data_IF_135253702045
#
_entry.id   IF_135253702045
#
_cell.length_a   1.000
_cell.length_b   1.000
_cell.length_c   1.000
_cell.angle_alpha   90.00
_cell.angle_beta   90.00
_cell.angle_gamma   90.00
#
_symmetry.space_group_name_H-M   'P 1'
#
loop_
_entity.id
_entity.type
_entity.pdbx_description
1 polymer ?
#
# COMPACT_ATOMS: atom_id res chain seq x y z
N UNK A 1 -10.44 5.41 -23.91
CA UNK A 1 -10.51 5.53 -22.10
C UNK A 1 -9.32 6.43 -21.95
N UNK A 2 -8.82 7.04 -20.69
CA UNK A 2 -7.71 7.57 -20.36
C UNK A 2 -7.32 6.52 -19.24
N UNK A 3 -6.38 6.82 -18.91
CA UNK A 3 -5.27 5.85 -17.81
C UNK A 3 -5.13 7.53 -16.68
N UNK A 4 -4.91 6.99 -15.59
CA UNK A 4 -4.47 8.48 -14.55
C UNK A 4 -2.98 8.22 -14.40
N UNK A 5 -2.23 8.60 -15.31
CA UNK A 5 -0.58 8.95 -15.09
C UNK A 5 -0.27 9.58 -13.71
N UNK A 6 -0.62 10.38 -13.56
CA UNK A 6 -0.46 11.73 -12.83
C UNK A 6 -1.53 12.77 -12.44
N UNK A 7 -1.46 13.05 -11.05
CA UNK A 7 -3.01 14.31 -11.02
C UNK A 7 -1.52 15.72 -10.19
N UNK A 8 -2.65 16.62 -10.47
CA UNK A 8 -1.96 18.06 -10.29
C UNK A 8 -2.87 18.93 -10.03
N UNK A 9 -4.01 18.45 -8.89
CA UNK A 9 -5.13 18.80 -8.55
C UNK A 9 -4.39 20.40 -7.31
N UNK A 10 -5.33 21.25 -7.25
CA UNK A 10 -4.92 22.36 -6.14
C UNK A 10 -5.89 22.20 -5.46
N UNK A 11 -6.02 22.00 -3.93
CA UNK A 11 -6.75 21.97 -3.53
C UNK A 11 -6.98 23.24 -2.25
N UNK A 12 -7.81 23.61 -2.00
CA UNK A 12 -8.22 25.01 -0.61
C UNK A 12 -7.40 24.41 0.75
N UNK A 13 -6.75 25.19 1.38
CA UNK A 13 -5.57 24.60 2.19
C UNK A 13 -4.69 23.11 2.18
N UNK A 14 -4.18 23.20 1.19
CA UNK A 14 -2.79 22.45 0.95
C UNK A 14 -2.16 22.61 1.42
N UNK A 15 -1.32 21.76 1.59
CA UNK A 15 -0.03 22.26 2.69
C UNK A 15 1.39 21.14 1.82
N UNK A 16 0.53 20.15 1.40
CA UNK A 16 2.04 19.35 0.58
C UNK A 16 1.54 18.31 -0.10
N UNK A 17 2.23 18.08 -1.28
CA UNK A 17 1.93 16.81 -2.68
C UNK A 17 3.32 15.98 -2.41
N UNK A 18 3.05 14.73 -2.04
CA UNK A 18 3.97 13.66 -2.09
C UNK A 18 3.45 12.53 -3.39
N UNK A 19 4.30 12.73 -4.54
CA UNK A 19 3.91 11.74 -5.58
C UNK A 19 4.98 10.35 -5.21
N UNK A 20 4.46 9.20 -4.94
CA UNK A 20 5.04 8.44 -4.94
C UNK A 20 4.76 7.21 -6.09
N UNK A 21 5.12 5.91 -6.02
CA UNK A 21 5.42 5.12 -7.62
C UNK A 21 4.00 5.18 -8.10
N UNK A 22 3.03 4.72 -7.27
CA UNK A 22 1.65 4.44 -7.99
C UNK A 22 0.52 5.32 -6.84
N UNK A 23 0.76 6.21 -6.14
CA UNK A 23 0.00 7.24 -5.43
C UNK A 23 0.36 8.46 -5.03
N UNK A 24 -0.40 9.32 -5.59
CA UNK A 24 -0.47 10.68 -5.16
C UNK A 24 -1.11 11.14 -4.03
N UNK A 25 -0.59 11.70 -2.73
CA UNK A 25 -0.78 12.27 -1.89
C UNK A 25 -0.87 13.60 -1.55
N UNK A 26 -1.59 14.18 -1.15
CA UNK A 26 -2.27 15.42 -0.95
C UNK A 26 -2.53 15.71 0.80
N UNK A 27 -1.94 16.58 1.31
CA UNK A 27 -1.96 16.99 2.91
C UNK A 27 -3.10 17.98 2.51
N UNK A 28 -3.90 18.44 3.35
CA UNK A 28 -4.99 19.42 3.30
C UNK A 28 -5.04 19.73 5.05
N UNK A 29 -4.06 20.75 5.37
CA UNK A 29 -3.93 21.46 6.74
C UNK A 29 -3.10 20.60 7.14
N UNK A 30 -3.25 20.33 8.45
CA UNK A 30 -2.48 19.14 9.27
C UNK A 30 -3.40 18.03 9.54
N UNK A 31 -4.74 17.88 9.07
CA UNK A 31 -5.36 16.40 9.56
C UNK A 31 -6.00 15.47 9.06
N UNK A 32 -5.74 16.33 7.22
CA UNK A 32 -6.02 15.56 6.28
C UNK A 32 -5.33 15.18 5.05
N UNK A 33 -5.92 14.02 4.52
CA UNK A 33 -5.07 13.52 3.56
C UNK A 33 -5.93 13.22 2.41
N UNK A 34 -5.98 13.50 0.91
CA UNK A 34 -6.34 12.98 -0.13
C UNK A 34 -5.81 11.92 -0.71
N UNK A 35 -5.59 11.03 -1.39
CA UNK A 35 -4.64 9.89 -1.43
C UNK A 35 -5.72 9.32 -2.94
N UNK A 36 -5.12 9.27 -4.15
CA UNK A 36 -5.31 9.12 -5.60
C UNK A 36 -4.28 7.97 -5.83
N UNK A 37 -5.06 7.10 -5.94
CA UNK A 37 -4.39 5.69 -6.58
C UNK A 37 -4.31 5.97 -8.11
N UNK A 38 -2.97 5.61 -8.82
CA UNK A 38 -3.02 6.06 -10.32
C UNK A 38 -3.17 4.57 -10.91
N UNK A 39 -2.82 4.40 -12.31
CA UNK A 39 -3.16 3.13 -13.18
C UNK A 39 -1.19 3.24 -13.17
N UNK A 40 -0.37 3.84 -12.47
CA UNK A 40 0.98 3.78 -12.42
C UNK A 40 1.37 2.12 -11.77
N UNK A 41 2.38 1.37 -12.71
CA UNK A 41 2.94 0.45 -11.94
C UNK A 41 4.11 0.29 -11.74
N UNK A 42 4.71 -0.43 -10.82
CA UNK A 42 6.53 -0.40 -10.83
C UNK A 42 6.81 -2.00 -10.40
N UNK A 43 7.51 -2.50 -10.68
CA UNK A 43 8.48 -3.39 -10.37
C UNK A 43 9.95 -2.91 -10.48
N UNK A 44 10.76 -4.07 -9.29
CA UNK A 44 11.74 -3.85 -9.19
C UNK A 44 12.22 -2.16 -8.85
N UNK A 45 11.53 -1.54 -8.17
CA UNK A 45 11.82 -0.36 -7.98
C UNK A 45 11.44 0.69 -9.12
N UNK A 46 11.48 0.34 -9.67
CA UNK A 46 11.74 0.98 -11.60
C UNK A 46 9.78 0.97 -11.64
N UNK A 47 9.29 2.54 -11.92
CA UNK A 47 7.82 2.55 -13.00
C UNK A 47 7.98 2.72 -14.08
N UNK A 48 7.16 1.60 -15.21
CA UNK A 48 7.09 1.56 -15.58
C UNK A 48 6.27 2.44 -16.89
N UNK A 49 6.43 2.57 -18.21
CA UNK A 49 6.23 4.00 -18.97
C UNK A 49 4.98 3.39 -19.50
N UNK A 50 4.13 1.97 -19.43
CA UNK A 50 2.77 1.64 -19.79
C UNK A 50 1.77 1.26 -18.62
N UNK A 51 0.95 2.60 -18.36
CA UNK A 51 -0.19 2.28 -17.38
C UNK A 51 -1.14 1.45 -17.40
N UNK A 52 -1.41 0.42 -16.45
CA UNK A 52 -2.66 -0.77 -16.36
C UNK A 52 -4.33 0.00 -16.06
N UNK A 53 -4.92 0.15 -17.18
CA UNK A 53 -6.34 1.26 -17.29
C UNK A 53 -6.77 0.24 -15.76
N UNK A 54 -7.46 0.96 -15.31
CA UNK A 54 -8.14 0.71 -13.85
C UNK A 54 -7.58 0.35 -12.69
N UNK A 55 -6.10 -0.03 -12.86
CA UNK A 55 -5.54 -0.68 -11.64
C UNK A 55 -5.57 0.29 -10.55
N UNK A 56 -6.04 1.73 -10.37
CA UNK A 56 -5.69 2.78 -9.42
C UNK A 56 -7.59 2.14 -9.01
N UNK A 57 -8.42 2.31 -9.17
CA UNK A 57 -9.69 1.69 -8.96
C UNK A 57 -9.93 0.51 -8.16
N UNK A 58 -9.18 -0.55 -8.69
CA UNK A 58 -9.35 -1.98 -8.35
C UNK A 58 -8.16 -1.72 -6.98
N UNK A 59 -7.83 -1.23 -7.36
CA UNK A 59 -6.27 -1.12 -5.97
C UNK A 59 -7.68 -0.35 -4.72
N UNK A 60 -8.29 0.77 -4.58
CA UNK A 60 -8.29 1.63 -4.40
C UNK A 60 -9.33 0.63 -3.38
N UNK A 61 -10.23 0.35 -3.83
CA UNK A 61 -11.75 -0.31 -3.79
C UNK A 61 -11.31 -1.45 -3.08
N UNK A 62 -9.87 -2.33 -2.85
CA UNK A 62 -9.50 -3.05 -2.32
C UNK A 62 -8.86 -2.81 -0.69
N UNK A 63 -8.63 -2.21 -0.99
CA UNK A 63 -8.08 -1.45 -0.19
C UNK A 63 -9.11 -0.80 1.14
N UNK A 64 -9.72 -0.38 0.12
CA UNK A 64 -11.28 0.53 1.41
C UNK A 64 -12.49 -1.41 1.67
N UNK A 65 -12.11 -2.13 1.58
CA UNK A 65 -12.95 -3.13 1.62
C UNK A 65 -12.09 -4.04 2.84
N UNK A 66 -10.78 -3.94 3.04
CA UNK A 66 -10.38 -4.44 4.25
C UNK A 66 -10.06 -3.56 5.51
N UNK A 67 -10.01 -2.08 4.97
CA UNK A 67 -10.20 -1.05 5.90
C UNK A 67 -11.87 -1.15 6.66
N UNK A 68 -12.49 -0.99 6.07
CA UNK A 68 -14.02 -1.32 6.10
C UNK A 68 -14.23 -2.75 7.13
N UNK A 69 -14.06 -3.57 6.65
CA UNK A 69 -14.21 -4.65 7.43
C UNK A 69 -13.41 -5.27 8.67
N UNK A 70 -12.17 -4.33 9.16
CA UNK A 70 -11.14 -4.41 10.05
C UNK A 70 -11.20 -2.81 10.84
N UNK A 71 -12.21 -2.29 10.54
CA UNK A 71 -12.31 -0.87 11.91
C UNK A 71 -12.95 -1.57 12.99
N UNK A 72 -13.60 -2.57 13.41
CA UNK A 72 -14.38 -2.97 14.18
C UNK A 72 -13.16 -4.05 15.51
N UNK A 73 -11.82 -4.08 15.14
CA UNK A 73 -10.46 -4.54 15.19
C UNK A 73 -9.52 -3.38 15.76
N UNK A 74 -9.07 -2.32 15.09
CA UNK A 74 -8.47 -1.41 15.05
C UNK A 74 -9.09 -0.17 13.88
N UNK A 75 -9.06 0.97 14.89
CA UNK A 75 -9.03 2.31 14.12
C UNK A 75 -7.95 2.55 13.35
N UNK A 76 -8.74 2.91 11.66
CA UNK A 76 -7.98 3.53 11.11
C UNK A 76 -8.73 5.03 9.87
N UNK A 77 -7.62 5.10 9.06
CA UNK A 77 -7.32 6.32 8.60
C UNK A 77 -8.86 6.61 7.74
N UNK A 78 -9.30 5.77 7.10
CA UNK A 78 -10.33 6.64 5.87
C UNK A 78 -11.53 6.53 6.73
N UNK A 79 -11.96 7.65 5.45
CA UNK A 79 -13.28 8.06 5.86
C UNK A 79 -14.49 8.18 5.15
N UNK A 80 -13.74 8.60 3.28
CA UNK A 80 -14.77 8.22 2.67
C UNK A 80 -13.67 8.05 1.10
N UNK A 81 -14.77 7.98 0.24
CA UNK A 81 -14.23 7.34 -0.94
C UNK A 81 -15.56 7.89 -2.22
N UNK A 82 -15.00 9.52 -2.55
CA UNK A 82 -16.14 10.07 -3.59
C UNK A 82 -15.66 9.85 -5.19
N UNK A 83 -14.50 9.28 -5.15
CA UNK A 83 -14.21 8.77 -6.65
C UNK A 83 -13.77 7.20 -5.96
N UNK A 84 -13.85 5.84 -7.17
CA UNK A 84 -12.98 4.97 -7.30
C UNK A 84 -11.34 5.02 -7.39
N UNK A 85 -11.17 6.10 -7.54
CA UNK A 85 -9.40 5.93 -6.85
C UNK A 85 -8.85 6.77 -5.97
N UNK A 86 -9.72 7.46 -5.23
CA UNK A 86 -9.80 8.56 -4.34
C UNK A 86 -10.31 8.05 -3.16
N UNK A 87 -9.25 8.04 -2.02
CA UNK A 87 -9.58 7.73 -0.32
C UNK A 87 -9.33 8.81 0.44
N UNK A 88 -10.58 10.04 1.47
CA UNK A 88 -9.92 10.82 2.03
C UNK A 88 -10.07 10.25 3.68
N UNK A 89 -9.04 10.91 4.36
CA UNK A 89 -9.10 10.35 5.56
C UNK A 89 -8.34 11.64 6.56
N UNK A 90 -7.74 10.74 7.27
CA UNK A 90 -6.90 11.26 8.66
C UNK A 90 -5.59 11.02 8.63
N UNK A 91 -5.10 12.35 8.74
CA UNK A 91 -3.24 11.84 8.97
C UNK A 91 -2.84 12.03 10.08
N UNK A 92 -1.97 10.41 9.60
CA UNK A 92 -1.53 10.03 10.95
C UNK A 92 -0.52 10.54 11.24
N UNK A 93 0.40 9.68 12.17
CA UNK A 93 1.90 10.25 12.57
C UNK A 93 2.33 8.96 12.20
N UNK A 94 3.33 8.14 11.14
CA UNK A 94 3.05 6.62 10.97
C UNK A 94 4.41 6.23 12.50
N UNK A 95 4.94 5.15 12.91
CA UNK A 95 5.18 4.09 13.08
C UNK A 95 6.82 4.15 11.89
N UNK A 96 7.55 4.29 11.89
CA UNK A 96 8.47 4.13 10.84
C UNK A 96 9.29 2.26 10.98
N UNK A 97 8.27 1.55 10.83
CA UNK A 97 8.38 0.40 10.53
C UNK A 97 7.42 -0.32 9.37
N UNK A 98 8.38 -1.19 8.67
CA UNK A 98 6.83 -1.94 7.82
C UNK A 98 6.62 -3.43 8.71
N UNK A 99 5.39 -3.28 9.12
CA UNK A 99 4.79 -4.77 9.50
C UNK A 99 4.07 -6.01 8.64
N UNK A 100 5.16 -6.68 8.65
CA UNK A 100 5.36 -7.85 7.16
C UNK A 100 5.15 -8.98 7.73
N UNK A 101 3.24 -9.12 7.79
CA UNK A 101 2.74 -10.87 8.27
C UNK A 101 2.86 -12.01 7.35
N UNK A 102 3.31 -12.58 7.76
CA UNK A 102 3.89 -13.85 6.90
C UNK A 102 2.59 -15.16 7.32
N UNK A 103 2.08 -15.65 6.46
CA UNK A 103 0.98 -17.05 6.85
C UNK A 103 1.35 -18.42 5.56
N UNK A 104 2.72 -17.85 4.71
CA UNK A 104 3.73 -19.22 4.37
C UNK A 104 5.00 -18.82 4.12
N UNK A 105 5.72 -19.78 3.70
CA UNK A 105 7.62 -19.57 3.37
C UNK A 105 7.20 -19.06 2.09
N UNK A 106 7.61 -17.40 1.16
CA UNK A 106 7.78 -17.03 0.16
C UNK A 106 8.38 -15.98 0.48
N UNK A 107 8.70 -15.66 -0.82
CA UNK A 107 9.36 -14.54 -1.28
C UNK A 107 10.96 -14.33 -0.30
N UNK A 108 11.45 -13.86 -0.02
CA UNK A 108 12.66 -13.40 0.95
C UNK A 108 12.75 -14.25 1.67
N UNK A 109 11.43 -14.76 2.84
CA UNK A 109 11.46 -16.00 3.95
C UNK A 109 12.20 -17.00 3.10
N UNK A 110 11.25 -17.29 1.70
CA UNK A 110 11.81 -19.03 1.42
C UNK A 110 13.67 -18.59 0.91
N UNK A 111 13.74 -17.69 0.27
CA UNK A 111 15.39 -17.66 0.10
C UNK A 111 16.45 -17.93 1.09
N UNK A 112 15.95 -17.02 2.45
CA UNK A 112 16.73 -16.95 3.48
C UNK A 112 16.39 -18.68 3.89
N UNK A 113 15.30 -18.93 4.05
CA UNK A 113 15.38 -20.29 4.32
C UNK A 113 16.25 -21.75 3.30
N UNK A 114 16.06 -21.17 2.44
CA UNK A 114 16.92 -22.03 1.07
C UNK A 114 18.41 -22.14 1.41
N UNK A 115 18.87 -20.72 1.45
CA UNK A 115 19.99 -20.46 1.59
C UNK A 115 20.73 -20.74 2.96
N UNK A 116 20.24 -21.79 3.78
CA UNK A 116 20.71 -22.29 5.07
C UNK A 116 20.24 -21.50 6.88
N UNK A 117 19.28 -20.69 6.21
CA UNK A 117 19.46 -19.81 7.63
C UNK A 117 17.84 -20.92 8.20
N UNK A 118 18.02 -20.56 9.44
CA UNK A 118 16.93 -21.29 10.36
C UNK A 118 16.37 -19.75 11.23
N UNK A 119 16.62 -18.80 11.20
CA UNK A 119 16.16 -17.74 11.68
C UNK A 119 15.85 -16.46 11.01
N UNK A 120 14.59 -15.96 10.80
CA UNK A 120 14.09 -15.00 10.15
C UNK A 120 13.25 -13.87 11.05
N UNK A 121 14.14 -12.59 10.97
CA UNK A 121 13.79 -11.44 11.95
C UNK A 121 13.60 -11.85 13.71
N UNK A 122 14.74 -12.85 14.06
CA UNK A 122 14.56 -13.02 15.25
C UNK A 122 13.73 -14.22 15.70
N UNK A 123 13.05 -14.44 14.83
CA UNK A 123 11.84 -15.68 15.10
C UNK A 123 12.62 -17.02 14.21
N UNK A 124 12.92 -18.29 14.99
CA UNK A 124 13.26 -19.89 14.46
C UNK A 124 12.05 -19.96 13.35
N UNK A 125 12.64 -20.63 12.37
CA UNK A 125 11.81 -21.45 11.35
C UNK A 125 12.41 -22.98 11.76
N UNK A 126 10.92 -23.58 11.73
CA UNK A 126 11.13 -25.22 11.52
C UNK A 126 11.64 -25.46 10.38
N UNK A 127 12.65 -26.67 10.52
CA UNK A 127 13.46 -27.48 9.60
C UNK A 127 12.51 -28.54 8.85
N UNK A 128 12.62 -28.75 7.77
CA UNK A 128 12.38 -29.20 6.89
C UNK A 128 11.22 -28.61 6.13
N UNK A 129 10.87 -27.74 6.10
CA UNK A 129 9.67 -26.72 5.32
C UNK A 129 10.30 -26.69 4.34
N UNK A 130 9.44 -26.92 3.34
CA UNK A 130 9.12 -26.56 1.49
C UNK A 130 8.97 -25.21 1.66
N UNK A 131 9.20 -24.52 -0.17
CA UNK A 131 8.87 -23.16 -0.56
C UNK A 131 7.13 -23.33 -0.56
N UNK A 132 6.28 -21.89 -0.45
CA UNK A 132 4.94 -22.16 0.15
C UNK A 132 4.34 -22.95 1.35
N UNK A 133 4.84 -23.88 2.23
CA UNK A 133 4.54 -24.61 3.42
C UNK A 133 4.00 -22.96 4.37
N UNK A 134 3.07 -23.77 5.20
CA UNK A 134 2.21 -22.49 6.35
C UNK A 134 3.25 -22.58 7.37
#
# INVERSE_FOLDING_TARGET
MGTINQTNFSFDGQTALYQGKVRDVYSIGNDWLVMIASDRISAFDVVLPRQIPYKGQVLNQIAIHFLEQTKHIAPNWFLESPHPNVSIGRRAKPFKVEMVIRGYLSGHAWREYQSGKRTLCGVPMPDGMKESDA
#
